data_IF_890431162538
#
_entry.id   IF_890431162538
#
_cell.length_a   1.000
_cell.length_b   1.000
_cell.length_c   1.000
_cell.angle_alpha   90.00
_cell.angle_beta   90.00
_cell.angle_gamma   90.00
#
_symmetry.space_group_name_H-M   'P 1'
#
loop_
_entity.id
_entity.type
_entity.pdbx_description
1 polymer ?
#
# COMPACT_ATOMS: atom_id res chain seq x y z
N UNK A 1 17.57 18.05 -10.61
CA UNK A 1 17.63 17.60 -12.38
C UNK A 1 18.94 18.23 -13.25
N UNK A 2 18.28 19.83 -13.02
CA UNK A 2 19.46 20.48 -13.78
C UNK A 2 20.87 20.49 -13.51
N UNK A 3 21.49 20.12 -12.25
CA UNK A 3 22.88 20.38 -11.76
C UNK A 3 23.68 19.23 -12.70
N UNK A 4 23.60 18.25 -12.81
CA UNK A 4 24.15 16.99 -13.69
C UNK A 4 24.12 17.69 -15.10
N UNK A 5 23.94 18.60 -15.38
CA UNK A 5 24.44 18.87 -16.93
C UNK A 5 25.56 19.93 -16.91
N UNK A 6 26.73 19.61 -17.88
CA UNK A 6 27.77 20.94 -17.46
C UNK A 6 27.80 21.29 -18.74
N UNK A 7 27.06 21.61 -19.81
CA UNK A 7 27.19 22.00 -21.17
C UNK A 7 26.19 23.64 -20.52
N UNK A 8 26.86 24.50 -21.16
CA UNK A 8 26.05 25.98 -21.71
C UNK A 8 24.65 25.61 -21.57
N UNK A 9 23.77 26.16 -20.86
CA UNK A 9 21.96 26.40 -21.30
C UNK A 9 21.61 26.43 -22.16
N UNK A 10 20.93 25.28 -23.15
CA UNK A 10 20.36 25.99 -24.35
C UNK A 10 19.02 25.58 -24.48
N UNK A 11 18.43 26.93 -24.79
CA UNK A 11 16.69 27.38 -24.34
C UNK A 11 16.04 26.30 -25.99
N UNK A 12 15.16 25.53 -25.76
CA UNK A 12 14.46 24.56 -26.65
C UNK A 12 14.95 23.68 -27.25
N UNK A 13 16.40 23.13 -26.26
CA UNK A 13 16.65 21.56 -26.27
C UNK A 13 16.26 20.23 -25.56
N UNK A 14 14.66 20.84 -25.10
CA UNK A 14 14.03 20.10 -24.36
C UNK A 14 14.61 19.05 -23.14
N UNK A 15 15.56 19.78 -22.88
CA UNK A 15 16.52 19.47 -21.62
C UNK A 15 16.29 20.29 -20.36
N UNK A 16 15.93 20.14 -19.15
CA UNK A 16 15.63 21.96 -18.05
C UNK A 16 17.16 21.69 -17.37
N UNK A 17 17.47 23.04 -18.16
CA UNK A 17 18.63 23.41 -17.22
C UNK A 17 18.92 24.55 -16.47
N UNK A 18 20.25 24.86 -15.42
CA UNK A 18 20.33 25.81 -14.30
C UNK A 18 19.99 27.01 -14.94
N UNK A 19 18.93 27.61 -15.26
CA UNK A 19 18.79 29.27 -15.45
C UNK A 19 17.34 29.51 -16.13
N UNK A 20 16.84 28.20 -16.47
CA UNK A 20 15.67 27.83 -17.32
C UNK A 20 14.55 27.74 -16.04
N UNK A 21 13.68 28.02 -16.53
CA UNK A 21 12.12 27.12 -15.74
C UNK A 21 11.38 26.46 -16.03
N UNK A 22 11.61 26.24 -17.48
CA UNK A 22 10.54 25.02 -18.01
C UNK A 22 11.51 25.14 -19.46
N UNK A 23 11.49 24.13 -20.12
CA UNK A 23 12.26 24.06 -21.60
C UNK A 23 10.84 22.77 -22.45
N UNK A 24 10.27 23.84 -23.15
CA UNK A 24 9.57 22.68 -24.20
C UNK A 24 9.98 22.62 -25.65
N UNK A 25 11.33 22.52 -26.27
CA UNK A 25 11.48 22.63 -27.47
C UNK A 25 11.26 24.01 -28.18
N UNK A 26 11.34 24.13 -29.70
CA UNK A 26 11.37 25.17 -30.01
C UNK A 26 9.65 25.58 -30.31
N UNK A 27 9.11 27.08 -30.38
CA UNK A 27 7.75 27.33 -30.29
C UNK A 27 7.18 26.95 -31.22
N UNK A 28 7.97 26.03 -32.29
CA UNK A 28 6.57 25.20 -33.56
C UNK A 28 6.17 24.22 -32.87
N UNK A 29 7.21 23.76 -31.68
CA UNK A 29 6.64 22.17 -31.30
C UNK A 29 6.22 22.40 -30.05
N UNK A 30 6.66 23.15 -29.51
CA UNK A 30 5.90 23.52 -27.88
C UNK A 30 4.80 22.99 -27.48
N UNK A 31 4.42 22.14 -26.79
CA UNK A 31 3.02 21.63 -26.33
C UNK A 31 2.18 22.13 -25.16
N UNK A 32 3.74 22.27 -24.20
CA UNK A 32 3.74 23.17 -22.72
C UNK A 32 2.71 24.13 -22.89
N UNK A 33 1.30 24.03 -22.47
CA UNK A 33 0.96 25.67 -22.21
C UNK A 33 1.51 26.61 -20.90
N UNK A 34 2.34 26.24 -20.43
CA UNK A 34 2.97 26.70 -19.12
C UNK A 34 4.03 27.30 -19.62
N UNK A 35 4.85 26.88 -20.58
CA UNK A 35 5.88 27.22 -21.49
C UNK A 35 6.25 28.20 -22.12
N UNK A 36 6.89 29.58 -22.24
CA UNK A 36 7.49 30.55 -23.14
C UNK A 36 8.34 29.85 -23.62
N UNK A 37 8.36 28.88 -24.82
CA UNK A 37 9.80 28.20 -25.61
C UNK A 37 10.21 29.78 -25.86
N UNK A 38 10.36 30.62 -25.96
CA UNK A 38 11.23 31.60 -26.89
C UNK A 38 12.15 32.08 -25.33
N UNK A 39 11.58 32.06 -24.55
CA UNK A 39 12.81 31.99 -22.94
C UNK A 39 12.74 31.07 -22.02
N UNK A 40 12.26 29.91 -22.26
CA UNK A 40 12.68 29.09 -21.29
C UNK A 40 12.33 29.60 -19.92
N UNK A 41 10.71 30.45 -19.68
CA UNK A 41 10.22 30.87 -18.69
C UNK A 41 8.82 30.48 -18.44
N UNK A 42 8.47 30.37 -17.52
CA UNK A 42 6.82 29.88 -17.52
C UNK A 42 6.07 30.89 -17.61
N UNK A 43 4.90 31.40 -17.89
CA UNK A 43 4.18 32.38 -17.79
C UNK A 43 3.78 32.91 -16.66
N UNK A 44 3.47 34.11 -16.60
CA UNK A 44 3.18 34.40 -14.98
C UNK A 44 2.25 34.16 -14.42
N UNK A 45 1.21 33.47 -14.85
CA UNK A 45 0.01 33.09 -14.46
C UNK A 45 0.19 31.67 -14.19
N UNK A 46 1.24 31.42 -14.31
CA UNK A 46 1.14 29.66 -14.16
C UNK A 46 1.04 29.44 -12.25
N UNK A 47 -0.01 28.38 -11.64
CA UNK A 47 0.17 28.08 -10.32
C UNK A 47 1.11 27.11 -10.06
N UNK A 48 0.79 26.05 -11.18
CA UNK A 48 2.04 24.45 -10.72
C UNK A 48 2.23 23.90 -11.96
N UNK A 49 3.12 23.30 -11.91
CA UNK A 49 3.83 22.90 -13.10
C UNK A 49 3.82 21.35 -13.04
N UNK A 50 3.48 20.91 -12.26
CA UNK A 50 3.49 18.87 -11.98
C UNK A 50 2.53 18.66 -10.41
N UNK A 51 1.81 17.89 -10.50
CA UNK A 51 1.32 17.43 -9.72
C UNK A 51 -0.31 16.59 -9.93
N UNK A 52 -1.10 15.57 -9.12
CA UNK A 52 -2.19 15.13 -9.38
C UNK A 52 -3.60 16.50 -9.33
N UNK A 53 -3.24 17.58 -8.38
CA UNK A 53 -3.65 18.46 -8.62
C UNK A 53 -3.71 19.77 -9.68
N UNK A 54 -2.69 19.55 -10.59
CA UNK A 54 -2.55 20.41 -11.50
C UNK A 54 -2.88 20.43 -12.90
N UNK A 55 -3.90 21.07 -13.78
CA UNK A 55 -4.64 20.80 -14.76
C UNK A 55 -4.06 22.18 -15.36
N UNK A 56 -3.83 22.38 -16.61
CA UNK A 56 -3.80 23.11 -17.63
C UNK A 56 -2.59 24.50 -16.83
N UNK A 57 -1.63 24.16 -15.84
CA UNK A 57 -0.36 25.18 -15.26
C UNK A 57 -1.85 25.67 -14.53
N UNK A 58 -2.85 25.21 -13.72
CA UNK A 58 -3.69 25.69 -12.74
C UNK A 58 -3.82 24.84 -11.61
N UNK A 59 -4.34 25.05 -10.79
CA UNK A 59 -4.72 24.60 -9.54
C UNK A 59 -6.45 23.85 -9.51
N UNK A 60 -6.58 22.44 -10.23
CA UNK A 60 -7.81 22.36 -10.09
C UNK A 60 -8.46 22.27 -9.70
N UNK A 61 -9.88 22.86 -9.29
CA UNK A 61 -11.10 22.89 -8.91
C UNK A 61 -11.24 22.21 -7.36
N UNK A 62 -11.34 22.72 -6.28
CA UNK A 62 -11.37 22.44 -5.24
C UNK A 62 -12.70 21.34 -5.61
N UNK A 63 -12.18 19.95 -4.49
CA UNK A 63 -13.82 19.03 -4.64
C UNK A 63 -13.51 18.27 -5.87
N UNK A 64 -12.69 18.48 -6.74
CA UNK A 64 -11.78 17.46 -7.71
C UNK A 64 -10.91 16.12 -6.84
N UNK A 65 -11.72 15.28 -7.27
CA UNK A 65 -11.22 13.85 -6.87
C UNK A 65 -9.51 13.56 -7.66
N UNK A 66 -8.70 13.30 -6.79
CA UNK A 66 -7.48 13.59 -6.80
C UNK A 66 -6.64 11.90 -6.64
N UNK A 67 -7.44 10.97 -6.09
CA UNK A 67 -6.84 10.17 -5.71
C UNK A 67 -8.44 9.79 -5.23
N UNK A 68 -8.66 8.10 -5.78
CA UNK A 68 -10.10 7.29 -5.65
C UNK A 68 -9.81 6.46 -4.52
N UNK A 69 -10.85 6.18 -3.82
CA UNK A 69 -11.05 5.08 -2.88
C UNK A 69 -10.49 3.79 -3.38
N UNK A 70 -9.62 3.14 -2.71
CA UNK A 70 -9.25 1.77 -3.01
C UNK A 70 -10.10 0.84 -2.55
N UNK A 71 -10.33 0.79 -1.42
CA UNK A 71 -11.18 -0.27 -0.69
C UNK A 71 -12.37 0.71 0.63
N UNK A 72 -12.71 -0.07 1.37
CA UNK A 72 -14.64 0.50 1.81
C UNK A 72 -13.56 0.93 3.02
N UNK A 73 -12.19 0.68 3.54
CA UNK A 73 -11.42 0.86 4.82
C UNK A 73 -10.36 2.61 3.84
N UNK A 74 -10.90 3.08 2.76
CA UNK A 74 -9.43 4.04 1.96
C UNK A 74 -10.70 5.08 1.97
N UNK A 75 -10.32 6.67 1.85
CA UNK A 75 -11.04 7.34 1.77
C UNK A 75 -10.42 8.61 0.68
N UNK A 76 -11.39 9.07 -0.10
CA UNK A 76 -11.10 9.29 -1.47
C UNK A 76 -10.70 10.89 -1.61
N UNK A 77 -9.37 11.15 -1.55
CA UNK A 77 -9.02 12.87 -1.33
C UNK A 77 -9.53 13.48 -2.82
N UNK A 78 -9.67 14.65 -2.28
CA UNK A 78 -9.98 15.45 -3.84
C UNK A 78 -8.92 16.98 -3.71
N UNK A 79 -8.81 17.05 -4.23
CA UNK A 79 -8.00 18.69 -4.50
C UNK A 79 -8.61 19.80 -3.77
N UNK A 80 -7.08 20.43 -3.03
CA UNK A 80 -7.91 21.61 -2.01
C UNK A 80 -8.44 23.23 -3.13
N UNK A 81 -8.04 22.89 -4.21
CA UNK A 81 -8.26 24.16 -5.37
C UNK A 81 -7.35 25.52 -4.66
N UNK A 82 -5.86 24.82 -4.16
CA UNK A 82 -5.24 25.89 -3.76
C UNK A 82 -3.63 25.19 -3.61
N UNK A 83 -3.59 23.70 -4.03
CA UNK A 83 -1.96 23.31 -4.04
C UNK A 83 -2.25 22.43 -5.55
N UNK A 84 -1.19 21.87 -5.89
CA UNK A 84 -1.01 21.05 -7.14
C UNK A 84 -1.05 20.04 -6.81
N UNK A 85 -0.90 19.74 -5.34
CA UNK A 85 -0.49 18.16 -4.63
C UNK A 85 -1.48 17.58 -4.35
N UNK A 86 -2.19 16.44 -4.52
CA UNK A 86 -3.50 15.83 -3.72
C UNK A 86 -2.88 15.58 -2.29
N UNK A 87 -4.07 16.14 -1.39
CA UNK A 87 -4.22 15.70 0.34
C UNK A 87 -3.37 14.81 0.43
N UNK A 88 -2.74 14.41 1.69
CA UNK A 88 -1.94 13.13 2.36
C UNK A 88 -3.06 12.24 2.53
N UNK A 89 -2.58 10.94 1.64
CA UNK A 89 -3.72 9.62 1.78
C UNK A 89 -4.31 9.61 3.12
N UNK A 90 -5.39 9.79 3.50
CA UNK A 90 -6.24 9.33 4.38
C UNK A 90 -7.01 7.74 4.36
N UNK A 91 -7.29 7.49 5.45
CA UNK A 91 -8.05 6.09 6.12
C UNK A 91 -8.72 6.68 6.83
N UNK A 92 -9.94 5.69 6.47
CA UNK A 92 -10.83 4.96 7.57
C UNK A 92 -10.26 4.85 8.85
N UNK A 93 -10.81 4.85 10.18
CA UNK A 93 -9.88 4.76 11.74
C UNK A 93 -9.99 3.19 11.59
N UNK A 94 -8.60 2.80 12.14
CA UNK A 94 -8.18 1.00 12.39
C UNK A 94 -9.38 0.43 13.28
N UNK A 95 -9.70 -0.81 13.02
CA UNK A 95 -9.99 -1.35 13.63
C UNK A 95 -12.16 -1.35 13.32
N UNK A 96 -12.05 -0.54 12.16
CA UNK A 96 -13.31 -0.39 11.18
C UNK A 96 -14.36 -1.75 11.00
N UNK A 97 -15.25 -2.37 11.16
CA UNK A 97 -15.63 -3.33 10.76
C UNK A 97 -16.19 -3.16 9.24
N UNK A 98 -15.25 -4.20 8.06
CA UNK A 98 -15.06 -4.26 6.52
C UNK A 98 -15.48 -5.52 6.35
N UNK A 99 -15.52 -5.66 4.95
CA UNK A 99 -16.03 -6.49 4.23
C UNK A 99 -17.14 -7.83 4.36
N UNK A 100 -18.16 -7.04 4.90
CA UNK A 100 -19.33 -7.60 5.91
C UNK A 100 -18.99 -8.19 7.26
N UNK A 101 -18.02 -7.33 8.21
CA UNK A 101 -17.56 -8.04 9.18
C UNK A 101 -16.48 -9.43 9.29
N UNK A 102 -15.74 -9.62 8.13
CA UNK A 102 -15.16 -10.62 7.76
C UNK A 102 -13.78 -10.03 8.65
N UNK A 103 -13.49 -8.71 8.05
CA UNK A 103 -12.48 -8.26 8.76
C UNK A 103 -12.59 -7.05 9.57
N UNK A 104 -11.58 -6.42 9.38
CA UNK A 104 -11.08 -4.90 10.24
C UNK A 104 -10.25 -3.85 9.71
N UNK A 105 -10.88 -2.75 9.80
CA UNK A 105 -10.24 -1.61 8.59
C UNK A 105 -8.47 -1.67 9.38
N UNK A 106 -7.58 -1.74 8.54
CA UNK A 106 -6.24 -1.50 9.20
C UNK A 106 -5.59 -0.82 8.04
N UNK A 107 -4.97 0.63 8.22
CA UNK A 107 -4.02 1.12 7.44
C UNK A 107 -4.69 1.32 5.63
N UNK A 108 -6.00 1.24 5.57
CA UNK A 108 -6.69 1.81 4.22
C UNK A 108 -7.26 0.59 3.99
N UNK A 109 -6.82 -0.51 3.91
CA UNK A 109 -7.20 -1.83 3.91
C UNK A 109 -7.88 -2.95 4.85
N UNK A 110 -8.17 -3.83 4.23
CA UNK A 110 -9.20 -4.46 5.37
C UNK A 110 -8.56 -6.20 5.32
N UNK A 111 -7.61 -6.70 5.94
CA UNK A 111 -6.64 -7.79 5.71
C UNK A 111 -7.69 -9.13 6.50
N UNK A 112 -7.70 -9.84 5.42
CA UNK A 112 -8.54 -11.08 5.80
C UNK A 112 -8.08 -12.59 5.84
N UNK A 113 -7.73 -13.47 6.54
CA UNK A 113 -6.92 -14.85 5.67
C UNK A 113 -7.05 -14.90 4.70
N UNK A 114 -8.26 -15.12 4.39
CA UNK A 114 -8.64 -15.75 2.76
C UNK A 114 -8.19 -15.07 1.85
N UNK A 115 -8.11 -13.57 1.75
CA UNK A 115 -7.56 -13.20 0.81
C UNK A 115 -5.77 -13.03 0.58
N UNK A 116 -5.02 -13.34 1.99
CA UNK A 116 -3.89 -13.70 2.17
C UNK A 116 -3.66 -14.89 1.00
N UNK A 117 -4.38 -16.06 1.38
CA UNK A 117 -4.23 -17.31 1.20
C UNK A 117 -4.90 -17.24 -0.67
N UNK A 118 -5.49 -16.23 -1.26
CA UNK A 118 -5.41 -16.68 -2.41
C UNK A 118 -4.33 -15.38 -3.18
N UNK A 119 -4.03 -14.32 -2.22
CA UNK A 119 -2.52 -13.93 -2.84
C UNK A 119 -1.54 -14.66 -2.97
N UNK A 120 -1.15 -15.59 -1.74
CA UNK A 120 -0.01 -16.97 -2.15
C UNK A 120 -0.10 -17.35 -2.79
N UNK A 121 -1.26 -18.11 -2.87
CA UNK A 121 -1.59 -19.47 -3.48
C UNK A 121 -2.61 -19.36 -4.84
N UNK A 122 -2.98 -18.66 -5.15
CA UNK A 122 -4.12 -18.14 -5.92
C UNK A 122 -5.63 -18.82 -5.72
N UNK A 123 -6.46 -18.77 -6.87
CA UNK A 123 -7.99 -19.38 -6.72
C UNK A 123 -8.05 -20.83 -5.88
N UNK A 124 -9.36 -21.16 -5.21
CA UNK A 124 -9.52 -22.20 -4.98
C UNK A 124 -8.96 -22.94 -3.88
N UNK A 125 -7.83 -21.28 -3.50
CA UNK A 125 -7.17 -21.75 -1.57
C UNK A 125 -8.16 -20.82 -0.68
N UNK A 126 -8.54 -21.31 0.64
CA UNK A 126 -9.17 -20.99 1.42
C UNK A 126 -7.90 -20.75 3.23
N UNK A 127 -8.97 -19.96 3.90
CA UNK A 127 -7.89 -20.66 5.61
C UNK A 127 -8.18 -21.98 5.47
N UNK A 128 -6.95 -22.36 6.55
CA UNK A 128 -7.17 -23.90 6.72
C UNK A 128 -8.07 -23.87 8.12
N UNK A 129 -8.18 -25.25 8.42
CA UNK A 129 -9.11 -25.47 9.80
C UNK A 129 -8.00 -25.24 11.29
N UNK A 130 -8.69 -24.55 11.75
CA UNK A 130 -7.92 -24.48 12.92
C UNK A 130 -6.93 -24.97 13.75
N UNK A 131 -7.11 -26.02 13.64
CA UNK A 131 -5.81 -27.30 13.70
C UNK A 131 -4.65 -27.52 13.44
N UNK A 132 -4.41 -26.64 12.19
CA UNK A 132 -3.51 -26.54 11.71
C UNK A 132 -2.66 -24.81 12.18
N UNK A 133 -3.46 -24.28 12.60
CA UNK A 133 -2.56 -22.66 13.28
C UNK A 133 -2.16 -23.03 14.92
N UNK A 134 -2.87 -24.43 15.34
CA UNK A 134 -2.16 -25.28 16.35
C UNK A 134 -0.60 -25.16 16.75
N UNK A 135 0.19 -25.38 15.32
CA UNK A 135 1.48 -25.77 14.72
C UNK A 135 2.27 -24.29 14.71
N UNK A 136 1.92 -23.02 15.22
CA UNK A 136 2.51 -21.75 15.18
C UNK A 136 2.98 -21.91 16.93
N UNK A 137 2.31 -22.98 18.11
CA UNK A 137 3.21 -23.37 19.16
C UNK A 137 4.19 -23.67 19.45
N UNK A 138 4.62 -24.28 18.26
CA UNK A 138 5.95 -25.17 18.27
C UNK A 138 7.60 -24.02 18.59
N UNK A 139 7.05 -22.67 17.81
CA UNK A 139 8.10 -22.29 17.85
C UNK A 139 9.81 -22.28 17.19
N UNK A 140 9.31 -23.05 15.89
CA UNK A 140 10.33 -23.43 14.81
C UNK A 140 9.75 -23.08 13.47
N UNK A 141 10.28 -23.30 12.84
CA UNK A 141 10.56 -22.94 11.40
C UNK A 141 8.77 -23.59 11.05
N UNK A 142 8.84 -24.31 11.44
CA UNK A 142 7.08 -24.80 10.86
C UNK A 142 5.83 -24.04 11.40
N UNK A 143 6.28 -23.10 12.49
CA UNK A 143 5.34 -22.02 13.00
C UNK A 143 5.56 -21.42 14.53
N UNK A 144 5.56 -20.30 14.32
CA UNK A 144 6.04 -18.97 15.48
C UNK A 144 4.97 -17.93 15.60
N UNK A 145 5.35 -17.29 16.55
CA UNK A 145 4.14 -15.85 16.77
C UNK A 145 5.08 -14.51 15.98
N UNK A 146 6.03 -14.72 16.44
CA UNK A 146 6.89 -13.21 16.13
C UNK A 146 8.36 -13.74 16.31
N UNK A 147 9.35 -12.62 15.99
CA UNK A 147 10.81 -13.20 16.24
C UNK A 147 11.08 -11.98 17.45
N UNK A 148 12.17 -12.22 18.40
CA UNK A 148 12.82 -11.43 19.07
C UNK A 148 14.56 -11.57 18.99
N UNK A 149 15.22 -10.79 18.46
CA UNK A 149 16.56 -10.99 19.15
C UNK A 149 17.09 -12.13 17.84
N UNK A 150 16.10 -12.52 16.90
CA UNK A 150 15.97 -13.89 15.74
C UNK A 150 16.06 -15.12 16.25
N UNK A 151 15.18 -15.09 17.80
CA UNK A 151 14.87 -15.93 18.16
C UNK A 151 13.49 -16.55 17.71
N UNK A 152 12.67 -17.90 17.35
CA UNK A 152 11.45 -17.42 17.24
C UNK A 152 10.51 -17.93 18.33
N UNK A 153 10.04 -17.04 18.47
CA UNK A 153 8.90 -17.32 19.71
C UNK A 153 7.74 -17.48 19.02
N UNK A 154 7.30 -19.08 19.90
CA UNK A 154 6.19 -19.45 19.47
C UNK A 154 4.67 -18.84 20.25
N UNK A 155 3.57 -19.09 19.82
CA UNK A 155 2.13 -18.33 20.01
C UNK A 155 2.10 -19.06 21.29
N UNK A 156 1.00 -18.46 22.16
CA UNK A 156 0.37 -18.56 23.40
C UNK A 156 -0.79 -18.78 22.77
N UNK A 157 -1.53 -20.15 23.10
CA UNK A 157 -2.76 -20.57 22.80
C UNK A 157 -3.55 -19.76 21.91
N UNK A 158 -3.78 -18.78 22.73
CA UNK A 158 -4.85 -17.30 21.67
C UNK A 158 -4.32 -16.97 20.78
N UNK A 159 -3.02 -16.84 20.46
CA UNK A 159 -2.38 -16.30 19.40
C UNK A 159 -2.24 -16.97 18.26
N UNK A 160 -2.59 -18.10 18.53
CA UNK A 160 -2.81 -18.96 16.74
C UNK A 160 -2.45 -18.83 15.80
N UNK A 161 -3.75 -17.98 15.78
CA UNK A 161 -4.32 -17.01 14.28
C UNK A 161 -3.24 -15.95 13.87
N UNK A 162 -2.38 -15.52 14.65
CA UNK A 162 -1.39 -14.43 14.35
C UNK A 162 0.07 -15.04 14.27
N UNK A 163 0.55 -16.22 13.83
CA UNK A 163 1.67 -16.51 13.68
C UNK A 163 1.68 -16.66 12.30
N UNK A 164 2.29 -18.17 11.51
CA UNK A 164 2.37 -18.21 10.33
C UNK A 164 0.40 -18.47 9.54
N UNK A 165 0.88 -18.04 8.54
CA UNK A 165 -0.25 -18.33 7.73
C UNK A 165 -0.79 -19.70 7.52
N UNK A 166 -1.87 -20.68 7.31
CA UNK A 166 -2.02 -21.99 6.83
C UNK A 166 -3.18 -21.68 6.38
N UNK A 167 -3.20 -22.48 5.18
CA UNK A 167 -4.65 -22.63 3.76
C UNK A 167 -4.79 -23.99 3.40
N UNK A 168 -5.77 -24.17 2.86
CA UNK A 168 -6.53 -25.47 2.77
C UNK A 168 -6.94 -25.36 0.97
N UNK A 169 -5.76 -26.17 0.38
CA UNK A 169 -6.13 -25.78 -1.13
C UNK A 169 -6.94 -26.82 -1.56
N UNK A 170 -8.16 -26.37 -2.11
CA UNK A 170 -9.08 -27.38 -2.87
C UNK A 170 -8.58 -27.25 -4.35
N UNK A 171 -7.69 -26.97 -4.75
CA UNK A 171 -7.72 -27.60 -6.29
C UNK A 171 -7.40 -28.60 -6.89
N UNK A 172 -7.76 -29.06 -8.15
CA UNK A 172 -7.37 -30.39 -8.70
C UNK A 172 -5.85 -30.81 -8.15
N UNK A 173 -5.61 -31.83 -7.40
CA UNK A 173 -4.34 -32.45 -6.77
C UNK A 173 -4.57 -32.90 -5.42
N UNK A 174 -3.42 -33.12 -5.20
CA UNK A 174 -3.15 -33.74 -4.01
C UNK A 174 -3.44 -32.98 -2.68
N UNK A 175 -4.75 -32.73 -1.58
CA UNK A 175 -5.39 -32.23 -1.03
C UNK A 175 -4.00 -31.67 0.47
N UNK A 176 -3.85 -30.50 0.18
CA UNK A 176 -3.19 -30.19 1.70
C UNK A 176 -3.83 -29.20 2.57
N UNK A 177 -4.34 -29.64 3.17
CA UNK A 177 -5.48 -28.60 4.68
C UNK A 177 -4.62 -28.52 5.29
N UNK A 178 -2.92 -28.27 4.99
CA UNK A 178 -2.18 -27.13 6.09
C UNK A 178 -0.97 -26.26 5.17
N UNK A 179 -1.56 -25.74 4.14
CA UNK A 179 -0.57 -25.60 3.08
C UNK A 179 -0.25 -24.36 3.66
N UNK A 180 1.09 -24.45 3.87
CA UNK A 180 2.02 -23.12 4.37
C UNK A 180 2.90 -22.47 3.19
N UNK A 181 3.10 -21.41 3.20
CA UNK A 181 4.33 -21.00 2.33
C UNK A 181 6.04 -21.14 2.89
N UNK A 182 6.49 -21.67 2.24
CA UNK A 182 7.95 -21.63 3.09
C UNK A 182 8.92 -21.09 1.89
N UNK A 183 9.93 -20.46 2.28
CA UNK A 183 10.17 -19.30 1.08
C UNK A 183 11.73 -18.80 2.54
N UNK A 184 13.20 -19.17 2.00
CA UNK A 184 14.42 -19.00 2.27
C UNK A 184 15.08 -17.14 2.50
N UNK A 185 14.40 -16.81 1.77
CA UNK A 185 14.56 -15.25 1.70
C UNK A 185 13.75 -14.32 2.04
N UNK A 186 12.41 -14.74 2.72
CA UNK A 186 11.52 -13.64 3.37
C UNK A 186 10.78 -14.51 4.31
N UNK A 187 11.08 -14.75 5.89
CA UNK A 187 10.21 -15.05 6.21
C UNK A 187 9.00 -14.76 7.12
N UNK A 188 9.18 -13.05 6.54
CA UNK A 188 7.96 -12.37 6.66
C UNK A 188 6.77 -12.82 5.83
N UNK A 189 6.96 -13.10 4.74
CA UNK A 189 6.17 -12.80 3.76
C UNK A 189 4.92 -13.99 4.03
N UNK A 190 4.86 -15.32 5.12
CA UNK A 190 4.80 -16.78 4.88
C UNK A 190 3.43 -16.16 6.34
N UNK A 191 3.71 -14.97 6.86
CA UNK A 191 3.21 -14.63 8.47
C UNK A 191 2.16 -14.00 8.11
N UNK A 192 0.68 -14.12 8.91
CA UNK A 192 -0.21 -13.36 9.26
C UNK A 192 -0.33 -12.16 9.28
N UNK A 193 -1.12 -11.40 8.28
CA UNK A 193 -0.54 -9.57 8.31
C UNK A 193 -1.13 -9.01 9.36
N UNK A 194 -0.42 -7.89 9.86
CA UNK A 194 -0.83 -6.86 11.21
C UNK A 194 -2.09 -6.62 10.77
N UNK A 195 -3.47 -6.80 11.41
CA UNK A 195 -4.62 -6.28 11.68
C UNK A 195 -5.56 -7.04 10.95
N UNK A 196 -5.18 -8.29 10.61
CA UNK A 196 -6.13 -9.43 10.19
C UNK A 196 -6.63 -9.82 11.35
N UNK A 197 -8.45 -9.73 11.42
CA UNK A 197 -9.25 -10.19 12.20
C UNK A 197 -8.66 -11.82 12.76
N UNK A 198 -8.53 -12.11 14.00
CA UNK A 198 -8.13 -12.97 14.50
C UNK A 198 -9.33 -13.80 15.37
N UNK A 199 -10.03 -13.47 15.38
CA UNK A 199 -11.46 -13.73 16.35
C UNK A 199 -12.50 -12.61 16.20
N UNK A 200 -13.41 -12.63 16.47
CA UNK A 200 -14.87 -11.47 16.69
C UNK A 200 -14.23 -10.53 18.07
N UNK A 201 -14.26 -9.33 17.49
CA UNK A 201 -13.82 -8.17 18.07
C UNK A 201 -12.80 -8.00 18.28
N UNK A 202 -11.44 -9.37 17.24
CA UNK A 202 -9.97 -8.83 17.78
C UNK A 202 -8.98 -8.97 16.43
N UNK A 203 -8.05 -8.65 16.84
CA UNK A 203 -6.78 -8.25 15.16
C UNK A 203 -5.38 -8.55 16.10
N UNK A 204 -4.88 -9.47 14.63
CA UNK A 204 -3.10 -9.58 15.19
C UNK A 204 -2.47 -8.12 15.33
N UNK A 205 -1.56 -7.92 16.16
CA UNK A 205 -0.80 -6.85 16.88
C UNK A 205 0.58 -7.39 16.69
N UNK A 206 1.65 -7.42 16.18
CA UNK A 206 2.88 -7.63 16.93
C UNK A 206 2.95 -9.59 17.17
N UNK A 207 2.26 -10.40 16.22
CA UNK A 207 2.04 -11.61 16.78
C UNK A 207 1.43 -12.09 17.65
N UNK A 208 0.35 -11.03 18.40
CA UNK A 208 -0.59 -11.48 19.24
C UNK A 208 -2.38 -11.04 18.51
N UNK A 209 -3.35 -11.68 19.37
CA UNK A 209 -4.55 -11.78 18.80
C UNK A 209 -5.41 -11.16 20.35
N UNK A 210 -5.18 -9.38 19.95
CA UNK A 210 -5.67 -8.45 20.74
C UNK A 210 -7.24 -8.01 20.55
N UNK A 211 -7.53 -7.36 21.43
CA UNK A 211 -9.13 -6.44 21.05
C UNK A 211 -8.83 -5.32 20.57
N UNK A 212 -9.68 -5.06 19.44
CA UNK A 212 -9.31 -4.16 18.40
C UNK A 212 -9.54 -2.93 18.76
N UNK A 213 -10.54 -2.59 20.15
CA UNK A 213 -10.47 -1.66 20.99
C UNK A 213 -9.45 -1.32 21.62
N UNK A 214 -8.26 -2.36 21.51
CA UNK A 214 -6.94 -2.01 22.72
C UNK A 214 -5.64 -2.17 21.62
N UNK A 215 -6.11 -2.44 20.26
CA UNK A 215 -5.42 -2.16 19.20
C UNK A 215 -4.55 -0.93 19.04
N UNK A 216 -5.71 -0.11 18.54
CA UNK A 216 -5.95 1.16 18.02
C UNK A 216 -6.70 2.47 18.80
#
# INVERSE_FOLDING_TARGET
LGTDIISPPVCGNELLEVGEECDCGFPRNCRDPCCDATTCKLHSWVECESGECCGQCKFTSAGNECRPARSECDIAESCTGQSADCPMDDFHRNGQPCLNNFGYCYNGNCPILYHQCYALFGSNVYEAEDSCFERNQKGDDDGYCRKENGEKIPCAPEDVKCGRLYCKDNSPGPNDSCKTFNSNEDDHKEMVLPGTKCADGKVCSNGHCVDVASAY
#
